data_IF_085915824442
#
_entry.id   IF_085915824442
#
_cell.length_a   1.000
_cell.length_b   1.000
_cell.length_c   1.000
_cell.angle_alpha   90.00
_cell.angle_beta   90.00
_cell.angle_gamma   90.00
#
_symmetry.space_group_name_H-M   'P 1'
#
loop_
_entity.id
_entity.type
_entity.pdbx_description
1 polymer ?
#
# COMPACT_ATOMS: atom_id res chain seq x y z
N UNK A 1 14.31 -9.23 27.82
CA UNK A 1 14.97 -10.73 27.65
C UNK A 1 13.72 -11.38 28.02
N UNK A 2 14.24 -12.95 26.67
CA UNK A 2 13.36 -14.05 26.82
C UNK A 2 12.05 -13.83 25.73
N UNK A 3 12.09 -13.14 25.14
CA UNK A 3 11.12 -13.24 23.67
C UNK A 3 12.32 -14.10 22.99
N UNK A 4 11.26 -15.07 22.44
CA UNK A 4 12.02 -16.09 21.26
C UNK A 4 11.75 -15.10 20.20
N UNK A 5 10.56 -14.79 19.48
CA UNK A 5 10.53 -13.89 18.12
C UNK A 5 9.93 -12.59 18.13
N UNK A 6 10.26 -11.99 17.01
CA UNK A 6 9.55 -10.71 17.46
C UNK A 6 8.96 -10.77 16.12
N UNK A 7 7.87 -10.85 15.50
CA UNK A 7 7.22 -10.38 14.50
C UNK A 7 7.08 -8.75 14.09
N UNK A 8 7.51 -8.49 12.66
CA UNK A 8 7.36 -6.48 12.59
C UNK A 8 6.32 -6.93 11.63
N UNK A 9 5.31 -6.31 11.81
CA UNK A 9 4.04 -5.68 10.68
C UNK A 9 4.55 -4.52 9.76
N UNK A 10 4.98 -4.43 8.91
CA UNK A 10 5.10 -3.46 8.36
C UNK A 10 4.41 -3.13 6.89
N UNK A 11 4.29 -2.48 6.39
CA UNK A 11 3.48 -2.20 4.69
C UNK A 11 4.57 -2.51 3.89
N UNK A 12 4.44 -2.59 2.61
CA UNK A 12 5.59 -2.63 1.56
C UNK A 12 6.71 -3.27 2.27
N UNK A 13 7.59 -1.88 2.22
CA UNK A 13 9.03 -2.53 2.54
C UNK A 13 9.39 -2.29 3.69
N UNK A 14 10.66 -3.55 4.33
CA UNK A 14 10.72 -3.65 5.35
C UNK A 14 11.96 -2.30 6.15
N UNK A 15 11.86 -1.68 6.82
CA UNK A 15 12.26 -0.45 7.42
C UNK A 15 12.79 -1.06 8.85
N UNK A 16 11.50 -1.00 9.47
CA UNK A 16 11.80 -0.55 10.88
C UNK A 16 12.29 -2.69 11.21
N UNK A 17 11.93 -3.57 10.59
CA UNK A 17 12.48 -5.16 10.92
C UNK A 17 14.26 -5.04 10.18
N UNK A 18 14.50 -4.52 9.65
CA UNK A 18 16.38 -4.44 9.06
C UNK A 18 17.20 -2.99 9.86
N UNK A 19 16.07 -2.21 11.08
CA UNK A 19 16.82 -1.70 11.62
C UNK A 19 16.75 -2.51 13.26
N UNK A 20 16.06 -3.25 13.70
CA UNK A 20 15.74 -4.18 14.30
C UNK A 20 17.14 -5.09 14.33
N UNK A 21 17.14 -5.66 13.38
CA UNK A 21 18.12 -6.93 12.72
C UNK A 21 19.41 -6.36 13.15
N UNK A 22 19.88 -5.26 12.18
CA UNK A 22 21.18 -4.14 12.54
C UNK A 22 21.13 -4.55 13.80
N UNK A 23 20.01 -3.86 15.27
CA UNK A 23 20.39 -3.07 16.30
C UNK A 23 20.61 -4.68 17.08
N UNK A 24 20.37 -5.53 16.72
CA UNK A 24 20.43 -7.08 17.80
C UNK A 24 21.40 -7.94 16.75
N UNK A 25 22.12 -7.58 15.85
CA UNK A 25 22.94 -8.63 15.16
C UNK A 25 24.25 -9.18 15.93
N UNK A 26 24.80 -8.06 16.88
CA UNK A 26 25.90 -8.63 17.79
C UNK A 26 25.28 -8.94 19.00
N UNK A 27 24.21 -9.39 19.54
CA UNK A 27 23.99 -9.54 20.39
C UNK A 27 23.74 -11.14 20.59
N UNK A 28 24.41 -11.61 21.75
CA UNK A 28 24.57 -13.28 22.22
C UNK A 28 23.05 -13.61 21.69
N UNK A 29 23.89 -15.32 20.79
CA UNK A 29 22.61 -15.58 20.26
C UNK A 29 21.87 -16.61 21.23
N UNK A 30 22.09 -16.53 22.90
CA UNK A 30 21.34 -17.22 23.81
C UNK A 30 20.32 -16.53 24.02
N UNK A 31 20.41 -15.01 24.02
CA UNK A 31 19.47 -13.67 23.93
C UNK A 31 18.66 -13.14 23.23
N UNK A 32 19.30 -13.61 22.08
CA UNK A 32 18.53 -12.51 20.76
C UNK A 32 17.82 -13.27 20.02
N UNK A 33 16.61 -12.70 20.21
CA UNK A 33 15.37 -13.06 19.72
C UNK A 33 15.20 -13.20 18.26
N UNK A 34 14.58 -14.13 17.39
CA UNK A 34 14.08 -14.45 15.82
C UNK A 34 13.61 -12.76 15.23
N UNK A 35 14.30 -12.18 14.74
CA UNK A 35 13.01 -11.06 13.81
C UNK A 35 12.42 -11.96 12.78
N UNK A 36 11.36 -11.36 12.31
CA UNK A 36 10.44 -11.95 11.48
C UNK A 36 9.97 -10.74 11.01
N UNK A 37 9.28 -10.64 9.34
CA UNK A 37 8.52 -9.74 9.02
C UNK A 37 8.27 -10.24 7.58
N UNK A 38 9.01 -9.70 6.60
CA UNK A 38 8.63 -10.06 5.29
C UNK A 38 8.69 -11.55 4.62
N UNK A 39 9.63 -11.80 5.03
CA UNK A 39 9.98 -13.65 5.03
C UNK A 39 10.01 -13.95 6.68
N UNK A 40 9.61 -15.44 6.17
CA UNK A 40 9.84 -17.00 6.83
C UNK A 40 11.02 -17.14 6.80
N UNK A 41 11.56 -17.60 8.15
CA UNK A 41 13.20 -18.37 8.32
C UNK A 41 12.88 -20.04 7.56
N UNK A 42 12.73 -20.50 6.58
CA UNK A 42 12.82 -21.63 6.09
C UNK A 42 13.89 -22.09 7.00
N UNK A 43 13.81 -23.68 7.66
CA UNK A 43 14.96 -24.29 8.25
C UNK A 43 16.43 -24.12 7.44
N UNK A 44 17.40 -24.06 7.65
CA UNK A 44 18.77 -24.59 6.87
C UNK A 44 19.09 -23.50 5.70
N UNK A 45 18.03 -22.38 5.05
CA UNK A 45 18.84 -21.65 4.14
C UNK A 45 19.13 -20.88 4.53
N UNK A 46 20.22 -20.24 4.02
CA UNK A 46 20.54 -18.45 4.25
C UNK A 46 20.09 -17.56 2.98
N UNK A 47 20.05 -16.21 3.94
CA UNK A 47 19.91 -15.62 2.84
C UNK A 47 18.69 -14.58 2.64
N UNK A 48 17.23 -14.98 3.25
CA UNK A 48 15.99 -14.57 3.49
C UNK A 48 15.90 -13.39 2.00
N UNK A 49 15.85 -12.18 1.84
CA UNK A 49 15.54 -11.49 0.77
C UNK A 49 16.19 -11.48 0.21
N UNK A 50 17.47 -11.77 0.29
CA UNK A 50 19.10 -11.36 -0.76
C UNK A 50 19.49 -13.04 -1.30
N UNK A 51 18.30 -14.20 -0.77
CA UNK A 51 18.76 -14.89 -1.89
C UNK A 51 18.46 -15.32 -3.42
N UNK A 52 18.88 -15.82 -4.05
CA UNK A 52 18.48 -15.81 -5.31
C UNK A 52 18.38 -17.19 -6.00
N UNK A 53 17.41 -17.73 -6.31
CA UNK A 53 16.01 -16.92 -6.41
C UNK A 53 15.63 -16.95 -4.96
N UNK A 54 14.98 -15.63 -4.83
CA UNK A 54 14.05 -15.34 -3.51
C UNK A 54 12.67 -16.16 -4.21
N UNK A 55 12.74 -17.51 -3.46
CA UNK A 55 11.32 -18.28 -3.49
C UNK A 55 10.25 -17.44 -2.39
N UNK A 56 9.25 -17.76 -3.61
CA UNK A 56 7.82 -16.89 -3.49
C UNK A 56 7.47 -17.61 -1.90
N UNK A 57 7.41 -18.82 -1.55
CA UNK A 57 6.84 -19.77 -0.53
C UNK A 57 7.46 -19.19 0.52
N UNK A 58 8.37 -18.15 1.16
CA UNK A 58 8.99 -17.62 1.82
C UNK A 58 8.34 -16.33 2.46
N UNK A 59 7.98 -15.94 1.71
CA UNK A 59 6.77 -14.84 2.23
C UNK A 59 6.06 -14.95 3.33
N UNK A 60 6.54 -14.28 4.47
CA UNK A 60 5.40 -14.42 5.95
C UNK A 60 4.31 -13.42 5.45
N UNK A 61 4.94 -11.82 5.12
CA UNK A 61 3.66 -10.64 4.73
C UNK A 61 4.58 -10.02 4.23
N UNK A 62 3.20 -9.85 2.56
CA UNK A 62 3.52 -9.98 1.34
C UNK A 62 4.08 -8.20 1.47
N UNK A 63 4.95 -7.86 0.72
CA UNK A 63 5.29 -6.09 0.34
C UNK A 63 4.42 -5.31 -0.90
N UNK A 64 3.59 -6.75 -1.23
CA UNK A 64 3.22 -6.04 -3.19
C UNK A 64 1.96 -5.97 -2.30
N UNK A 65 0.79 -4.33 -2.36
CA UNK A 65 -0.58 -4.40 -1.80
C UNK A 65 -0.59 -4.34 -0.57
N UNK A 66 -1.63 -3.87 0.11
CA UNK A 66 -2.59 -4.12 1.41
C UNK A 66 -1.83 -5.08 2.29
N UNK A 67 -1.53 -4.66 3.35
CA UNK A 67 -1.85 -5.87 4.48
C UNK A 67 -2.82 -5.70 5.08
N UNK A 68 -3.55 -7.02 4.86
CA UNK A 68 -4.91 -6.87 5.53
C UNK A 68 -4.89 -7.26 7.07
N UNK A 69 -6.00 -7.32 7.84
CA UNK A 69 -6.33 -7.87 8.90
C UNK A 69 -6.37 -9.23 9.25
N UNK A 70 -6.56 -10.11 7.66
CA UNK A 70 -6.96 -11.16 7.16
C UNK A 70 -5.59 -11.94 7.28
N UNK A 71 -4.70 -11.38 6.24
CA UNK A 71 -3.45 -11.72 6.10
C UNK A 71 -2.25 -11.22 7.12
N UNK A 72 -2.34 -10.61 8.21
CA UNK A 72 -1.96 -10.21 9.13
C UNK A 72 -2.20 -11.38 10.52
N UNK A 73 -3.11 -11.75 10.64
CA UNK A 73 -4.08 -12.84 11.90
C UNK A 73 -3.67 -14.36 11.04
N UNK A 74 -3.10 -14.40 9.77
CA UNK A 74 -2.82 -15.57 9.19
C UNK A 74 -1.24 -15.94 9.42
N UNK A 75 -0.58 -14.67 9.24
CA UNK A 75 1.26 -14.85 9.70
C UNK A 75 1.11 -14.74 11.42
N UNK A 76 0.19 -14.26 11.55
CA UNK A 76 0.41 -14.68 13.19
C UNK A 76 0.63 -16.22 14.04
N UNK A 77 -0.91 -16.33 13.14
CA UNK A 77 -1.26 -18.14 13.44
C UNK A 77 0.06 -18.66 12.89
N UNK A 78 0.43 -18.44 11.66
CA UNK A 78 1.94 -19.50 11.12
C UNK A 78 2.85 -19.48 11.75
N UNK A 79 3.09 -18.20 13.05
CA UNK A 79 4.49 -18.12 13.68
C UNK A 79 4.48 -18.91 14.96
N UNK A 80 3.08 -18.21 15.58
CA UNK A 80 2.39 -19.13 16.94
C UNK A 80 2.17 -20.60 16.92
N UNK A 81 2.11 -21.35 15.82
CA UNK A 81 1.77 -22.76 15.93
C UNK A 81 3.17 -23.48 15.63
N UNK A 82 4.61 -22.35 14.96
CA UNK A 82 5.81 -23.01 14.84
C UNK A 82 6.62 -22.81 16.49
N UNK A 83 5.90 -21.64 17.27
CA UNK A 83 6.52 -21.39 18.69
C UNK A 83 6.08 -22.70 19.45
N UNK A 84 4.39 -23.45 19.72
CA UNK A 84 4.45 -24.75 19.91
C UNK A 84 2.90 -24.40 21.30
N UNK A 85 2.57 -23.08 20.77
CA UNK A 85 1.17 -22.85 21.75
C UNK A 85 0.06 -24.01 21.82
N UNK A 86 -0.37 -24.08 23.18
CA UNK A 86 -1.23 -25.04 23.29
C UNK A 86 -2.25 -25.45 22.21
N UNK A 87 -3.17 -26.65 22.65
CA UNK A 87 -3.57 -27.41 21.47
C UNK A 87 -5.25 -26.37 21.28
N UNK A 88 -5.60 -26.06 22.50
CA UNK A 88 -7.19 -25.38 22.70
C UNK A 88 -6.66 -24.05 21.96
N UNK A 89 -5.26 -22.98 21.83
CA UNK A 89 -5.26 -22.02 21.52
C UNK A 89 -5.31 -22.33 19.86
N UNK A 90 -4.63 -23.40 19.02
CA UNK A 90 -4.44 -24.09 17.93
C UNK A 90 -5.94 -24.30 17.94
N UNK A 91 -6.61 -24.75 18.33
CA UNK A 91 -8.18 -24.85 17.71
C UNK A 91 -8.99 -23.68 17.71
N UNK A 92 -8.58 -22.76 18.11
CA UNK A 92 -9.09 -22.04 18.52
C UNK A 92 -8.91 -20.83 17.20
N UNK A 93 -7.82 -20.74 17.39
CA UNK A 93 -7.38 -20.25 16.07
C UNK A 93 -7.63 -20.83 14.65
N UNK A 94 -7.69 -22.18 14.29
CA UNK A 94 -7.96 -23.27 13.40
C UNK A 94 -9.49 -22.44 12.84
N UNK A 95 -10.51 -22.51 13.89
CA UNK A 95 -11.53 -22.09 13.24
C UNK A 95 -12.25 -20.48 13.31
N UNK A 96 -10.80 -19.84 13.45
CA UNK A 96 -11.10 -18.62 13.23
C UNK A 96 -10.72 -18.19 11.57
N UNK A 97 -9.44 -18.81 11.45
CA UNK A 97 -8.99 -18.90 10.14
C UNK A 97 -9.91 -19.74 8.78
N UNK A 98 -10.46 -20.57 9.28
CA UNK A 98 -11.58 -21.49 8.59
C UNK A 98 -12.60 -20.17 8.42
N UNK A 99 -13.11 -19.63 9.38
CA UNK A 99 -14.03 -18.37 8.99
C UNK A 99 -13.69 -17.39 7.53
N UNK A 100 -12.13 -16.73 7.77
CA UNK A 100 -11.88 -16.21 6.90
C UNK A 100 -11.58 -16.55 5.42
N UNK A 101 -11.03 -17.94 5.62
CA UNK A 101 -10.96 -18.70 4.23
C UNK A 101 -12.08 -19.25 3.76
N UNK A 102 -13.22 -19.04 4.53
CA UNK A 102 -14.33 -19.27 3.60
C UNK A 102 -15.31 -17.82 3.17
N UNK A 103 -14.98 -16.95 3.50
CA UNK A 103 -15.04 -15.28 3.08
C UNK A 103 -14.36 -15.03 1.94
N UNK A 104 -13.23 -15.52 1.76
CA UNK A 104 -11.95 -15.11 0.88
C UNK A 104 -12.60 -15.81 -0.34
N UNK A 105 -12.91 -17.19 -0.26
CA UNK A 105 -13.84 -17.82 -1.33
C UNK A 105 -14.56 -17.76 -1.87
N UNK A 106 -15.66 -17.34 -0.80
CA UNK A 106 -16.92 -16.50 -1.35
C UNK A 106 -16.40 -15.33 -2.24
N UNK A 107 -15.66 -14.32 -1.60
CA UNK A 107 -15.31 -12.99 -2.56
C UNK A 107 -14.59 -13.56 -3.90
N UNK A 108 -13.60 -14.62 -3.92
CA UNK A 108 -13.07 -14.99 -5.27
C UNK A 108 -14.43 -15.64 -6.39
N UNK A 109 -15.25 -16.08 -5.50
CA UNK A 109 -16.21 -16.70 -6.37
C UNK A 109 -17.11 -15.66 -6.89
N UNK A 110 -17.37 -14.53 -6.16
CA UNK A 110 -18.52 -13.31 -6.29
C UNK A 110 -17.92 -12.74 -8.41
N UNK A 111 -18.67 -12.76 -8.75
CA UNK A 111 -18.10 -12.53 -10.49
C UNK A 111 -18.06 -11.33 -10.42
N UNK A 112 -17.20 -9.86 -10.49
CA UNK A 112 -17.11 -8.76 -10.24
C UNK A 112 -17.99 -8.17 -11.65
N UNK A 113 -19.42 -8.85 -12.11
CA UNK A 113 -19.92 -8.22 -13.41
C UNK A 113 -20.98 -7.82 -12.48
N UNK A 114 -21.44 -7.20 -11.36
CA UNK A 114 -22.19 -6.82 -10.39
C UNK A 114 -21.67 -5.18 -10.10
N UNK A 115 -21.83 -4.72 -11.14
CA UNK A 115 -21.79 -3.06 -10.87
C UNK A 115 -20.69 -2.50 -10.10
N UNK A 116 -19.61 -2.65 -10.32
CA UNK A 116 -19.21 -1.84 -9.00
C UNK A 116 -19.56 -0.21 -9.25
N UNK A 117 -19.67 0.50 -8.39
CA UNK A 117 -20.57 1.85 -7.98
C UNK A 117 -19.31 2.45 -9.05
N UNK A 118 -19.65 3.33 -10.24
CA UNK A 118 -19.01 4.25 -11.12
C UNK A 118 -18.14 5.36 -9.72
N UNK A 119 -17.55 5.93 -9.59
CA UNK A 119 -16.76 7.19 -8.28
C UNK A 119 -18.28 8.64 -9.14
N UNK A 120 -18.79 9.33 -8.24
CA UNK A 120 -19.28 10.14 -7.95
C UNK A 120 -19.34 11.24 -7.50
N UNK A 121 -19.12 12.37 -7.89
CA UNK A 121 -19.09 13.34 -7.12
C UNK A 121 -20.48 13.84 -6.19
N UNK A 122 -20.78 14.67 -5.42
CA UNK A 122 -21.77 14.56 -4.52
C UNK A 122 -23.05 15.96 -5.05
N UNK A 123 -24.46 16.13 -4.81
CA UNK A 123 -25.14 16.83 -5.77
C UNK A 123 -24.64 18.36 -5.11
N UNK A 124 -24.28 18.72 -6.39
CA UNK A 124 -24.09 20.36 -5.98
C UNK A 124 -22.62 20.72 -5.64
N UNK A 125 -22.17 19.51 -5.86
CA UNK A 125 -20.64 19.82 -5.07
C UNK A 125 -19.77 20.38 -6.43
N UNK A 126 -18.97 21.56 -6.09
CA UNK A 126 -18.32 22.08 -6.93
C UNK A 126 -16.84 21.46 -8.25
N UNK A 127 -16.72 20.16 -7.90
CA UNK A 127 -16.15 19.45 -8.64
C UNK A 127 -16.62 18.48 -9.82
N UNK A 128 -17.91 18.31 -9.98
CA UNK A 128 -19.13 18.49 -10.95
C UNK A 128 -18.30 19.73 -12.34
N UNK A 129 -18.22 20.35 -12.23
CA UNK A 129 -17.75 21.93 -12.78
C UNK A 129 -16.57 21.84 -13.09
N UNK A 130 -15.35 22.02 -11.80
CA UNK A 130 -14.01 22.32 -11.93
C UNK A 130 -13.13 21.15 -12.63
N UNK A 131 -13.51 19.80 -12.29
CA UNK A 131 -12.74 18.55 -13.11
C UNK A 131 -13.03 18.95 -14.74
N UNK A 132 -14.41 19.54 -15.51
CA UNK A 132 -14.26 19.26 -16.70
C UNK A 132 -13.42 20.27 -17.33
N UNK A 133 -12.53 19.61 -18.16
CA UNK A 133 -11.52 20.57 -18.98
C UNK A 133 -12.13 20.67 -20.39
N UNK A 134 -11.55 21.43 -21.28
CA UNK A 134 -12.05 21.74 -22.37
C UNK A 134 -11.94 20.74 -23.43
N UNK A 135 -12.35 20.27 -24.35
CA UNK A 135 -11.93 19.52 -25.35
C UNK A 135 -10.39 19.42 -26.10
N UNK A 136 -10.00 18.04 -25.82
CA UNK A 136 -8.28 18.08 -25.98
C UNK A 136 -7.84 18.32 -25.04
N UNK A 137 -7.87 19.02 -24.23
CA UNK A 137 -7.40 18.79 -22.80
C UNK A 137 -7.07 17.84 -22.14
N UNK A 138 -5.95 17.44 -21.29
CA UNK A 138 -5.98 16.72 -20.18
C UNK A 138 -5.74 16.88 -18.70
N UNK A 139 -5.76 16.69 -17.45
CA UNK A 139 -5.70 16.86 -16.27
C UNK A 139 -4.93 15.81 -15.51
N UNK A 140 -4.45 16.47 -14.45
CA UNK A 140 -4.00 16.09 -13.27
C UNK A 140 -4.49 15.75 -11.84
N UNK A 141 -4.51 14.83 -11.11
CA UNK A 141 -5.03 15.20 -9.81
C UNK A 141 -4.40 14.84 -8.87
N UNK A 142 -4.82 16.06 -7.33
CA UNK A 142 -3.63 15.63 -6.17
C UNK A 142 -4.88 14.59 -5.38
N UNK A 143 -4.77 14.29 -3.58
CA UNK A 143 -5.49 13.74 -3.38
C UNK A 143 -6.57 14.86 -2.59
N UNK A 144 -7.86 13.97 -2.82
CA UNK A 144 -9.05 14.68 -2.56
C UNK A 144 -10.14 13.77 -3.50
N UNK A 145 -11.36 14.42 -3.06
CA UNK A 145 -12.88 13.93 -4.14
C UNK A 145 -12.39 14.26 -5.64
N UNK A 146 -11.77 15.31 -5.95
CA UNK A 146 -10.85 15.47 -7.59
C UNK A 146 -9.97 14.52 -8.08
N UNK A 147 -9.43 13.58 -7.34
CA UNK A 147 -8.73 12.52 -7.36
C UNK A 147 -9.92 10.96 -8.07
N UNK A 148 -10.49 11.24 -7.71
CA UNK A 148 -12.09 10.34 -8.43
C UNK A 148 -12.24 10.10 -9.96
N UNK A 149 -11.97 11.83 -10.48
CA UNK A 149 -11.83 12.00 -11.86
C UNK A 149 -11.14 10.92 -12.51
N UNK A 150 -9.86 10.47 -12.24
CA UNK A 150 -9.30 9.46 -12.66
C UNK A 150 -9.93 8.29 -13.45
N UNK A 151 -11.35 8.16 -12.61
CA UNK A 151 -12.34 6.68 -12.88
C UNK A 151 -13.16 7.23 -13.70
N UNK A 152 -13.38 8.76 -13.78
CA UNK A 152 -14.59 9.13 -14.26
C UNK A 152 -14.00 9.72 -16.08
N UNK A 153 -14.95 9.89 -17.04
CA UNK A 153 -14.92 10.61 -18.33
C UNK A 153 -14.65 11.85 -17.91
N UNK A 154 -13.48 12.33 -17.81
CA UNK A 154 -12.88 13.92 -17.04
C UNK A 154 -11.91 14.58 -17.68
N UNK A 155 -11.11 13.49 -19.23
CA UNK A 155 -9.24 13.43 -19.50
C UNK A 155 -8.24 13.65 -18.25
N UNK A 156 -8.55 13.24 -17.10
CA UNK A 156 -7.99 13.32 -15.57
C UNK A 156 -6.29 11.57 -15.99
N UNK A 157 -5.79 12.26 -16.27
CA UNK A 157 -5.32 11.16 -16.44
C UNK A 157 -4.50 10.32 -15.71
N UNK A 158 -3.39 11.29 -14.72
CA UNK A 158 -2.73 10.68 -13.30
C UNK A 158 -2.75 11.43 -12.07
N UNK A 159 -2.46 11.50 -11.23
CA UNK A 159 -2.20 11.83 -10.34
C UNK A 159 -1.28 11.69 -9.58
N UNK A 160 -0.61 13.05 -8.66
CA UNK A 160 0.24 13.29 -7.24
C UNK A 160 0.25 13.16 -5.98
N UNK A 161 0.86 13.46 -5.52
CA UNK A 161 0.58 13.66 -3.41
C UNK A 161 0.44 15.02 -3.35
N UNK A 162 -0.37 15.41 -2.29
CA UNK A 162 -0.72 16.59 -1.97
C UNK A 162 0.72 17.74 -2.08
N UNK A 163 0.85 18.70 -2.71
CA UNK A 163 2.11 19.87 -3.09
C UNK A 163 2.49 19.45 -3.85
N UNK A 164 2.00 18.32 -4.54
CA UNK A 164 3.01 17.89 -5.27
C UNK A 164 2.14 18.07 -7.29
N UNK A 165 0.75 18.62 -7.05
CA UNK A 165 -0.16 18.68 -7.75
C UNK A 165 0.80 19.46 -9.40
N UNK A 166 0.36 18.81 -10.64
CA UNK A 166 0.99 19.69 -11.83
C UNK A 166 2.58 19.89 -11.59
N UNK A 167 3.48 19.38 -10.68
CA UNK A 167 4.80 19.67 -11.29
C UNK A 167 5.57 18.62 -12.06
N UNK A 168 5.01 16.90 -11.54
CA UNK A 168 5.05 16.32 -12.90
C UNK A 168 5.30 16.79 -14.79
N UNK A 169 4.28 17.49 -14.69
CA UNK A 169 4.04 18.52 -16.06
C UNK A 169 5.59 19.32 -16.35
N UNK A 170 5.98 20.15 -15.51
CA UNK A 170 7.51 20.84 -15.54
C UNK A 170 8.23 19.65 -16.33
N UNK A 171 8.43 18.45 -16.25
CA UNK A 171 9.38 17.88 -15.85
C UNK A 171 8.75 17.58 -17.68
N UNK A 172 7.74 16.95 -17.67
CA UNK A 172 7.68 16.22 -19.12
C UNK A 172 6.87 17.38 -20.34
N UNK A 173 6.50 18.76 -20.08
CA UNK A 173 6.51 19.68 -20.85
C UNK A 173 7.47 19.60 -22.11
N UNK A 174 8.77 19.75 -22.03
CA UNK A 174 9.65 19.91 -23.10
C UNK A 174 9.32 18.74 -24.43
N UNK A 175 9.08 17.28 -23.49
CA UNK A 175 8.81 16.33 -24.13
C UNK A 175 7.36 16.12 -24.91
N UNK A 176 6.89 16.46 -24.52
CA UNK A 176 5.36 16.59 -25.37
C UNK A 176 5.02 17.97 -26.34
N UNK A 177 3.87 17.30 -26.87
CA UNK A 177 3.18 18.63 -28.33
C UNK A 177 1.70 19.19 -26.82
N UNK A 178 1.98 18.49 -26.18
CA UNK A 178 0.27 19.40 -25.34
C UNK A 178 1.23 21.01 -24.73
N UNK A 179 0.30 21.89 -24.97
CA UNK A 179 0.23 23.41 -25.19
C UNK A 179 -0.06 23.72 -23.09
N UNK A 180 -0.43 22.91 -22.64
CA UNK A 180 -0.92 23.17 -20.86
C UNK A 180 -1.58 22.05 -20.68
N UNK A 181 -1.54 21.77 -19.19
CA UNK A 181 -2.03 20.60 -18.82
C UNK A 181 -3.06 21.45 -17.12
N UNK A 182 -3.96 20.80 -17.37
CA UNK A 182 -5.07 20.83 -15.80
C UNK A 182 -4.31 20.47 -14.81
N UNK A 183 -4.17 21.01 -13.43
CA UNK A 183 -3.91 20.76 -12.18
C UNK A 183 -5.08 20.80 -11.40
N UNK A 184 -5.53 19.85 -10.79
CA UNK A 184 -6.69 19.91 -9.74
C UNK A 184 -6.30 19.97 -8.60
N UNK A 185 -6.66 20.86 -7.49
CA UNK A 185 -6.00 21.16 -6.63
C UNK A 185 -6.73 21.30 -5.44
N UNK A 186 -6.84 20.48 -4.51
CA UNK A 186 -7.95 20.65 -3.16
C UNK A 186 -7.24 22.21 -2.79
N UNK A 187 -8.45 22.56 -1.51
CA UNK A 187 -8.33 23.91 -0.93
C UNK A 187 -7.19 23.85 -0.27
N UNK A 188 -7.51 22.55 0.97
CA UNK A 188 -6.74 22.55 1.75
C UNK A 188 -5.25 22.35 1.49
N UNK A 189 -5.15 21.68 0.47
CA UNK A 189 -3.12 21.32 0.01
C UNK A 189 -3.03 22.64 -0.63
N UNK A 190 -3.78 23.39 -1.21
CA UNK A 190 -3.62 24.94 -1.33
C UNK A 190 -2.72 25.84 -0.53
N UNK A 191 -3.22 25.70 0.46
CA UNK A 191 -3.16 26.49 1.86
C UNK A 191 -1.65 25.95 2.74
N UNK A 192 -1.76 24.62 2.60
CA UNK A 192 -0.81 24.04 3.09
C UNK A 192 0.15 23.76 2.62
N UNK A 193 0.55 23.20 1.04
CA UNK A 193 1.59 23.06 0.17
C UNK A 193 1.42 23.22 -1.00
N UNK A 194 0.08 23.58 -1.61
CA UNK A 194 0.03 23.63 -3.08
C UNK A 194 0.49 24.94 -3.73
N UNK A 195 0.85 25.93 -3.19
CA UNK A 195 1.41 27.23 -3.47
C UNK A 195 2.90 27.05 -3.80
N UNK A 196 3.38 25.41 -3.10
CA UNK A 196 5.03 25.58 -3.87
C UNK A 196 4.67 25.04 -4.95
N UNK A 197 3.96 24.08 -5.40
CA UNK A 197 3.51 23.70 -6.45
C UNK A 197 3.47 24.73 -8.03
N UNK A 198 2.78 25.88 -7.22
CA UNK A 198 2.17 26.32 -8.20
C UNK A 198 3.34 27.62 -7.90
N UNK A 199 4.17 27.53 -7.60
CA UNK A 199 5.65 28.49 -7.78
C UNK A 199 6.83 27.31 -8.65
N UNK A 200 6.76 26.84 -8.14
CA UNK A 200 7.77 25.61 -8.90
C UNK A 200 7.23 25.93 -10.79
N UNK A 201 6.01 25.73 -11.11
CA UNK A 201 5.25 25.39 -12.25
C UNK A 201 5.72 27.17 -12.98
N UNK A 202 5.86 28.23 -12.59
CA UNK A 202 6.31 29.27 -12.60
C UNK A 202 7.57 29.67 -13.29
N UNK A 203 8.18 28.94 -12.01
CA UNK A 203 9.75 29.16 -12.04
C UNK A 203 10.40 28.77 -13.42
#
# INVERSE_FOLDING_TARGET
QGLQEILVVEEKRQVIEYQLKEQLYNWRADVRPNVLGKFDEPEGTAGGEWSMPNPSENWLLRAKADLTPAIIAKAIAKRLKKLGVGADITARMDSRLAIIAARERQLAEMKTDTGERAPWFCSGCPHNTSTRVPEGSRAVAGIGCHYMAVWMDRSTVTFSQMGGEGVSWVGQAPFTTDKHLFANLGDGTYYHSGLLAVRQSIA
#
